data_IF_164916451110
#
_entry.id   IF_164916451110
#
_cell.length_a   1.000
_cell.length_b   1.000
_cell.length_c   1.000
_cell.angle_alpha   90.00
_cell.angle_beta   90.00
_cell.angle_gamma   90.00
#
_symmetry.space_group_name_H-M   'P 1'
#
loop_
_entity.id
_entity.type
_entity.pdbx_description
1 polymer ?
#
# COMPACT_ATOMS: atom_id res chain seq x y z
N UNK A 1 3.63 0.97 40.88
CA UNK A 1 2.19 0.27 40.34
C UNK A 1 3.12 -0.33 38.54
N UNK A 2 3.66 -1.20 38.31
CA UNK A 2 4.42 -1.19 37.20
C UNK A 2 2.76 -0.80 35.74
N UNK A 3 2.78 0.02 35.18
CA UNK A 3 2.40 0.67 33.89
C UNK A 3 1.97 -1.15 33.10
N UNK A 4 0.86 -1.65 33.20
CA UNK A 4 0.39 -2.85 32.13
C UNK A 4 -0.26 -2.06 30.84
N UNK A 5 1.31 -1.73 29.98
CA UNK A 5 1.02 -1.00 28.96
C UNK A 5 0.18 -2.21 27.95
N UNK A 6 -1.16 -1.82 27.95
CA UNK A 6 -2.40 -3.04 27.22
C UNK A 6 -1.45 -3.44 25.75
N UNK A 7 -1.53 -4.88 25.73
CA UNK A 7 -0.78 -5.23 24.28
C UNK A 7 -1.33 -4.73 23.17
N UNK A 8 -0.03 -4.49 22.03
CA UNK A 8 -0.26 -3.59 20.94
C UNK A 8 -1.13 -4.27 19.64
N UNK A 9 -2.04 -3.81 19.01
CA UNK A 9 -2.42 -4.55 17.80
C UNK A 9 -1.55 -5.66 17.16
N UNK A 10 -2.22 -6.28 17.01
CA UNK A 10 -0.92 -7.58 15.71
C UNK A 10 -1.50 -6.91 14.58
N UNK A 11 -0.11 -7.60 13.66
CA UNK A 11 -0.28 -7.12 12.14
C UNK A 11 -1.18 -6.89 11.33
N UNK A 12 -2.18 -7.66 11.63
CA UNK A 12 -3.66 -8.70 10.98
C UNK A 12 -5.10 -7.75 11.37
N UNK A 13 -4.18 -7.53 13.15
CA UNK A 13 -5.51 -6.31 13.54
C UNK A 13 -5.08 -5.20 13.02
N UNK A 14 -4.39 -4.75 12.81
CA UNK A 14 -4.10 -3.34 12.22
C UNK A 14 -4.78 -3.67 11.01
N UNK A 15 -3.86 -4.42 10.20
CA UNK A 15 -4.69 -4.45 8.63
C UNK A 15 -6.04 -4.51 8.02
N UNK A 16 -6.72 -4.90 9.19
CA UNK A 16 -8.16 -5.74 9.54
C UNK A 16 -9.07 -4.04 9.78
N UNK A 17 -8.18 -3.58 10.67
CA UNK A 17 -8.51 -2.03 11.12
C UNK A 17 -9.11 -1.38 9.76
N UNK A 18 -7.95 -0.89 9.15
CA UNK A 18 -7.58 -0.36 8.37
C UNK A 18 -8.04 -0.55 7.07
N UNK A 19 -8.78 -1.86 6.62
CA UNK A 19 -9.78 -1.90 5.46
C UNK A 19 -10.74 -1.49 5.99
N UNK A 20 -11.50 -0.95 7.00
CA UNK A 20 -12.47 -0.92 7.14
C UNK A 20 -12.89 1.12 6.63
N UNK A 21 -11.58 1.64 6.78
CA UNK A 21 -11.67 3.03 5.88
C UNK A 21 -11.77 2.83 4.32
N UNK A 22 -11.46 1.63 3.86
CA UNK A 22 -11.96 1.60 1.94
C UNK A 22 -13.22 1.78 2.60
N UNK A 23 -13.48 2.57 1.18
CA UNK A 23 -15.28 2.41 0.40
C UNK A 23 -15.43 2.05 -1.12
N UNK A 24 -16.51 1.96 -1.06
CA UNK A 24 -16.71 0.95 -2.44
C UNK A 24 -16.45 1.82 -3.85
N UNK A 25 -15.40 1.13 -4.50
CA UNK A 25 -14.77 1.80 -5.77
C UNK A 25 -13.53 2.80 -5.94
N UNK A 26 -12.93 2.97 -3.83
CA UNK A 26 -12.08 3.23 -3.80
C UNK A 26 -10.62 3.25 -4.62
N UNK A 27 -9.72 3.61 -5.87
CA UNK A 27 -8.25 3.92 -5.85
C UNK A 27 -7.27 3.88 -4.92
N UNK A 28 -7.21 3.16 -4.79
CA UNK A 28 -6.11 2.35 -3.21
C UNK A 28 -4.58 2.25 -3.81
N UNK A 29 -3.58 3.28 -3.32
CA UNK A 29 -2.34 2.63 -3.10
C UNK A 29 -1.78 2.07 -1.50
N UNK A 30 -1.04 0.59 -1.82
CA UNK A 30 -0.56 0.48 -0.77
C UNK A 30 0.81 0.34 -0.58
N UNK A 31 1.04 0.66 0.40
CA UNK A 31 2.94 0.83 1.09
C UNK A 31 3.64 -0.17 0.82
N UNK A 32 4.70 -0.93 0.99
CA UNK A 32 5.28 -2.31 1.14
C UNK A 32 5.15 -2.76 2.33
N UNK A 33 4.93 -3.95 3.25
CA UNK A 33 5.04 -4.51 4.45
C UNK A 33 3.70 -4.60 5.29
N UNK A 34 3.00 -3.71 5.83
CA UNK A 34 1.92 -4.03 6.48
C UNK A 34 1.09 -3.57 5.71
N UNK A 35 0.98 -2.46 5.27
CA UNK A 35 -0.23 -1.58 4.06
C UNK A 35 -0.71 -3.07 3.27
N UNK A 36 0.59 -4.11 2.59
CA UNK A 36 0.06 -4.59 1.86
C UNK A 36 -1.36 -5.50 2.23
N UNK A 37 -1.31 -5.55 3.71
CA UNK A 37 -2.04 -6.79 4.15
C UNK A 37 -3.67 -6.42 4.15
N UNK A 38 -3.87 -4.73 4.06
CA UNK A 38 -5.25 -4.12 4.31
C UNK A 38 -5.81 -4.68 2.32
N UNK A 39 -5.30 -5.32 1.72
CA UNK A 39 -5.61 -5.21 0.44
C UNK A 39 -6.57 -7.11 0.86
N UNK A 40 -5.41 -7.72 1.23
CA UNK A 40 -5.99 -9.32 1.49
C UNK A 40 -7.19 -8.91 2.42
N UNK A 41 -7.67 -7.98 3.40
CA UNK A 41 -8.36 -7.96 4.22
C UNK A 41 -9.97 -6.66 3.63
N UNK A 42 -9.69 -6.54 2.64
CA UNK A 42 -10.96 -5.53 1.80
C UNK A 42 -11.82 -6.50 1.80
N UNK A 43 -13.10 -5.97 2.00
CA UNK A 43 -14.55 -6.76 1.64
C UNK A 43 -14.86 -6.92 -0.27
N UNK A 44 -14.73 -8.16 -0.55
CA UNK A 44 -14.61 -8.54 -1.89
C UNK A 44 -16.00 -7.43 -2.68
N UNK A 45 -17.07 -6.82 -1.85
CA UNK A 45 -17.92 -6.17 -2.17
C UNK A 45 -17.48 -4.96 -2.44
N UNK A 46 -16.13 -4.13 -1.59
CA UNK A 46 -15.69 -2.99 -1.89
C UNK A 46 -15.25 -3.00 -3.35
N UNK A 47 -15.09 -3.72 -3.97
CA UNK A 47 -14.79 -3.27 -5.40
C UNK A 47 -13.71 -2.54 -5.66
N UNK A 48 -12.67 -2.34 -4.64
CA UNK A 48 -11.47 -1.13 -4.47
C UNK A 48 -10.63 -1.88 -5.71
N UNK A 49 -9.99 -0.56 -6.15
CA UNK A 49 -8.74 -0.63 -7.36
C UNK A 49 -7.17 -0.12 -7.18
N UNK A 50 -6.57 -1.77 -6.85
CA UNK A 50 -5.37 -1.71 -6.38
C UNK A 50 -4.59 -0.88 -7.69
N UNK A 51 -3.93 0.39 -6.99
CA UNK A 51 -2.84 1.23 -7.88
C UNK A 51 -1.41 0.85 -7.73
N UNK A 52 -0.40 0.05 -8.33
CA UNK A 52 0.96 0.16 -8.29
C UNK A 52 1.97 1.26 -8.87
N UNK A 53 2.53 1.51 -7.97
CA UNK A 53 3.13 3.20 -8.42
C UNK A 53 3.98 2.75 -9.61
N UNK A 54 4.59 1.90 -9.98
CA UNK A 54 5.38 1.05 -11.31
C UNK A 54 4.51 0.75 -12.51
N UNK A 55 3.04 1.50 -12.47
CA UNK A 55 2.11 1.54 -13.80
C UNK A 55 1.37 0.29 -13.80
N UNK A 56 0.30 -0.01 -12.84
CA UNK A 56 -0.39 -0.88 -13.03
C UNK A 56 -1.91 -0.03 -12.16
N UNK A 57 -3.55 -0.21 -12.65
CA UNK A 57 -4.54 0.02 -11.79
C UNK A 57 -4.93 -1.32 -12.03
N UNK A 58 -6.05 -1.70 -10.99
CA UNK A 58 -6.44 -2.84 -10.81
C UNK A 58 -5.65 -4.17 -10.59
N UNK A 59 -4.54 -4.27 -10.83
CA UNK A 59 -3.84 -5.47 -10.36
C UNK A 59 -4.74 -6.10 -8.94
N UNK A 60 -4.35 -7.30 -8.97
CA UNK A 60 -5.00 -8.99 -8.17
C UNK A 60 -4.33 -9.04 -6.89
N UNK A 61 -4.25 -10.49 -6.32
CA UNK A 61 -3.86 -10.85 -5.08
C UNK A 61 -2.24 -10.80 -5.93
N UNK A 62 -1.93 -11.93 -4.59
CA UNK A 62 -0.06 -12.67 -4.89
C UNK A 62 -0.34 -13.90 -6.10
N UNK A 63 0.30 -13.71 -6.47
CA UNK A 63 0.62 -15.67 -7.16
C UNK A 63 1.98 -16.12 -6.86
N UNK A 64 2.21 -17.21 -6.43
CA UNK A 64 3.20 -17.80 -6.28
C UNK A 64 3.64 -18.97 -7.69
N UNK A 65 2.76 -19.39 -8.47
CA UNK A 65 3.14 -20.49 -9.13
C UNK A 65 2.56 -20.11 -10.03
N UNK A 66 3.70 -19.79 -11.69
CA UNK A 66 3.52 -19.82 -13.03
C UNK A 66 2.94 -18.32 -12.95
N UNK A 67 3.75 -17.47 -12.22
CA UNK A 67 3.68 -16.04 -12.47
C UNK A 67 4.34 -15.15 -13.68
N UNK A 68 4.36 -14.53 -14.39
CA UNK A 68 5.38 -13.33 -15.34
C UNK A 68 5.99 -12.66 -14.52
N UNK A 69 7.23 -12.67 -14.64
CA UNK A 69 8.01 -12.00 -14.13
C UNK A 69 8.04 -10.59 -14.80
N UNK A 70 7.40 -10.17 -15.43
CA UNK A 70 7.34 -8.28 -16.14
C UNK A 70 5.51 -8.04 -15.37
N UNK A 71 5.40 -8.85 -14.02
CA UNK A 71 4.05 -8.41 -13.64
C UNK A 71 4.06 -8.24 -12.35
N UNK A 72 4.49 -7.41 -11.81
CA UNK A 72 4.90 -6.69 -10.52
C UNK A 72 4.50 -5.85 -9.44
N UNK A 73 3.98 -5.84 -8.37
CA UNK A 73 3.57 -4.66 -7.49
C UNK A 73 5.00 -3.91 -6.99
N UNK A 74 4.59 -2.60 -6.72
CA UNK A 74 6.12 -1.98 -6.48
C UNK A 74 6.78 -2.37 -4.91
N UNK A 75 6.43 -3.65 -4.73
CA UNK A 75 7.23 -4.26 -3.47
C UNK A 75 8.44 -5.70 -4.54
N UNK A 76 8.00 -5.63 -5.95
CA UNK A 76 8.72 -7.31 -6.20
C UNK A 76 7.76 -7.84 -6.01
N UNK A 77 6.44 -8.12 -5.58
CA UNK A 77 5.84 -9.34 -5.74
C UNK A 77 5.49 -9.70 -6.94
N UNK A 78 5.01 -10.96 -7.38
CA UNK A 78 4.04 -11.14 -8.78
C UNK A 78 2.51 -11.25 -8.33
N UNK A 79 1.50 -10.46 -9.36
CA UNK A 79 0.89 -10.30 -8.95
C UNK A 79 0.15 -10.70 -10.12
N UNK A 80 -1.37 -11.13 -9.91
CA UNK A 80 -2.48 -10.98 -10.82
C UNK A 80 -3.49 -9.49 -11.32
N UNK A 81 -4.12 -10.14 -12.44
CA UNK A 81 -4.62 -9.05 -12.84
C UNK A 81 -6.68 -9.17 -13.04
N UNK A 82 -6.66 -7.99 -12.30
CA UNK A 82 -8.54 -8.16 -12.71
C UNK A 82 -8.95 -7.60 -13.72
N UNK A 83 -10.35 -7.92 -14.25
CA UNK A 83 -10.73 -7.77 -15.25
C UNK A 83 -10.78 -5.85 -15.17
N UNK A 84 -10.63 -5.17 -15.96
CA UNK A 84 -10.50 -4.06 -16.50
C UNK A 84 -9.26 -3.50 -15.98
N UNK A 85 -8.73 -4.12 -15.87
CA UNK A 85 -6.95 -3.99 -15.03
C UNK A 85 -6.33 -3.07 -16.14
N UNK A 86 -5.35 -1.54 -15.89
CA UNK A 86 -4.27 -0.98 -17.22
C UNK A 86 -3.51 -1.45 -16.82
N UNK A 87 -2.44 -0.85 -18.08
CA UNK A 87 -0.63 -0.12 -17.69
C UNK A 87 -0.70 1.08 -18.16
N UNK A 88 -0.02 1.69 -17.79
CA UNK A 88 0.63 3.56 -18.36
C UNK A 88 2.14 3.44 -17.35
N UNK A 89 2.70 4.10 -18.20
CA UNK A 89 4.18 4.63 -17.90
C UNK A 89 4.51 5.34 -16.40
N UNK A 90 5.48 5.43 -16.12
CA UNK A 90 5.69 5.85 -14.41
C UNK A 90 5.31 7.17 -14.72
N UNK A 91 5.33 7.82 -15.63
CA UNK A 91 4.89 9.10 -15.53
C UNK A 91 3.40 9.43 -15.44
N UNK A 92 2.79 8.45 -16.36
CA UNK A 92 0.88 8.74 -15.71
C UNK A 92 0.84 7.92 -14.34
N UNK A 93 1.40 7.11 -13.96
CA UNK A 93 1.40 6.62 -12.67
C UNK A 93 1.36 8.20 -12.03
N UNK A 94 3.05 8.57 -11.45
CA UNK A 94 3.08 9.46 -10.80
C UNK A 94 1.82 10.92 -10.86
N UNK A 95 1.85 11.12 -12.36
CA UNK A 95 0.42 11.95 -12.68
C UNK A 95 -0.82 11.66 -11.95
N UNK A 96 -1.13 10.28 -11.89
CA UNK A 96 -2.41 9.74 -11.05
C UNK A 96 -1.95 9.89 -9.45
N UNK A 97 -1.07 9.93 -8.79
CA UNK A 97 -0.51 9.95 -7.84
C UNK A 97 -1.11 11.39 -7.01
N UNK A 98 0.48 12.24 -7.52
CA UNK A 98 0.39 13.46 -7.61
C UNK A 98 -1.00 14.48 -7.62
N UNK A 99 -1.91 14.14 -8.72
CA UNK A 99 -2.96 14.83 -9.08
C UNK A 99 -4.19 14.97 -8.18
N UNK A 100 -3.79 13.26 -7.26
CA UNK A 100 -5.04 13.38 -6.46
C UNK A 100 -6.16 12.58 -6.82
N UNK A 101 -5.76 11.38 -7.70
CA UNK A 101 -6.73 10.34 -8.03
C UNK A 101 -6.48 9.13 -7.26
N UNK A 102 -5.89 9.12 -6.54
CA UNK A 102 -5.79 8.11 -5.99
C UNK A 102 -6.41 8.48 -4.17
N UNK A 103 -7.92 7.43 -4.45
CA UNK A 103 -8.69 7.97 -2.97
C UNK A 103 -8.09 7.93 -1.62
N UNK A 104 -7.23 6.79 -0.92
CA UNK A 104 -6.52 6.12 -0.46
C UNK A 104 -5.12 5.69 -0.23
N UNK A 105 -4.24 6.39 -0.40
CA UNK A 105 -2.74 6.25 0.25
C UNK A 105 -2.73 5.55 1.78
N UNK A 106 -2.12 3.81 1.66
CA UNK A 106 -1.56 3.32 3.26
C UNK A 106 -0.13 3.50 3.26
N UNK A 107 0.33 4.19 4.07
CA UNK A 107 2.13 3.79 4.34
C UNK A 107 2.30 3.27 5.53
N UNK A 108 3.74 2.55 5.77
CA UNK A 108 4.09 2.81 6.96
C UNK A 108 4.95 3.63 7.51
N UNK A 109 4.82 3.46 8.76
CA UNK A 109 5.75 4.87 9.35
C UNK A 109 6.52 4.37 10.43
N UNK A 110 7.93 4.95 10.76
CA UNK A 110 8.61 4.88 11.50
C UNK A 110 8.00 6.14 12.79
N UNK A 111 7.58 6.90 12.95
CA UNK A 111 7.34 8.13 13.49
C UNK A 111 6.51 8.90 12.93
N UNK A 112 4.96 9.38 13.72
CA UNK A 112 4.41 10.31 13.09
C UNK A 112 4.63 11.65 13.90
N UNK A 113 4.28 12.68 13.80
CA UNK A 113 4.37 14.14 14.88
C UNK A 113 2.91 14.16 15.05
N UNK A 114 2.08 14.78 15.93
CA UNK A 114 1.13 15.09 16.40
C UNK A 114 0.53 16.27 15.34
N UNK A 115 1.59 17.17 14.47
CA UNK A 115 0.81 17.63 13.23
C UNK A 115 1.06 16.91 12.21
N UNK A 116 0.94 15.67 12.35
CA UNK A 116 0.90 14.71 11.01
C UNK A 116 2.18 14.10 9.99
N UNK A 117 3.05 15.01 10.29
CA UNK A 117 4.68 14.89 9.78
C UNK A 117 4.59 13.40 9.72
N UNK A 118 5.33 13.08 8.65
CA UNK A 118 5.91 11.56 8.76
C UNK A 118 6.90 11.12 8.31
N UNK A 119 7.86 10.08 9.13
CA UNK A 119 9.13 9.68 8.76
C UNK A 119 8.99 8.27 8.71
N UNK A 120 9.50 7.89 7.56
CA UNK A 120 9.19 6.66 7.30
C UNK A 120 10.54 5.89 5.87
N UNK A 121 11.32 6.75 5.63
CA UNK A 121 12.43 6.14 4.36
C UNK A 121 13.66 6.15 4.71
N UNK A 122 14.25 7.02 6.61
CA UNK A 122 15.75 6.75 6.58
C UNK A 122 15.60 6.51 8.03
N UNK A 123 17.02 6.24 8.86
CA UNK A 123 17.88 6.06 9.73
C UNK A 123 18.63 5.89 10.10
N UNK A 124 19.01 6.85 10.36
CA UNK A 124 20.91 7.51 10.19
C UNK A 124 21.50 6.15 10.55
N UNK A 125 21.17 5.61 11.40
CA UNK A 125 22.19 4.59 12.31
C UNK A 125 21.98 3.50 11.49
N UNK A 126 20.62 3.03 10.89
CA UNK A 126 20.81 1.82 9.82
C UNK A 126 21.10 1.57 8.50
N UNK A 127 21.29 2.71 8.32
CA UNK A 127 21.93 3.35 6.65
C UNK A 127 20.26 3.78 5.87
N UNK A 128 20.32 4.29 5.02
CA UNK A 128 18.97 4.91 4.28
C UNK A 128 18.34 3.91 3.95
N UNK A 129 17.17 3.86 3.84
CA UNK A 129 16.68 3.37 2.95
C UNK A 129 16.42 4.13 1.78
N UNK A 130 15.67 3.88 0.31
CA UNK A 130 15.10 4.47 -0.66
C UNK A 130 13.65 5.26 -0.30
N UNK A 131 13.42 6.17 -0.74
CA UNK A 131 12.52 7.25 -0.67
C UNK A 131 11.04 6.62 -1.51
N UNK A 132 11.76 6.17 -2.11
CA UNK A 132 10.14 5.13 -3.55
C UNK A 132 9.45 6.48 -4.12
N UNK A 133 8.54 5.93 -4.32
CA UNK A 133 6.71 6.61 -4.46
C UNK A 133 6.64 7.09 -2.99
N UNK A 134 7.18 7.29 -1.73
CA UNK A 134 6.21 7.50 -0.46
C UNK A 134 6.46 9.02 -0.44
N UNK A 135 7.35 9.98 -0.74
CA UNK A 135 6.91 11.50 -1.08
C UNK A 135 5.67 11.84 -2.20
N UNK A 136 5.37 11.17 -2.92
CA UNK A 136 4.35 11.99 -3.75
C UNK A 136 3.07 11.76 -3.46
#
# INVERSE_FOLDING_TARGET
>A
MADRAKPGLTRELIALRVARELAPGNVVNLGIGLPTLVGAHAPPETNILLQAENGILGYGGFTEEDFDPDLINAGGQPVDLNPGACFFDSSVSFDMIRGGHIDVAVLGGLQVSEQGDLANWSVPERGGGSIGGAMD
#
